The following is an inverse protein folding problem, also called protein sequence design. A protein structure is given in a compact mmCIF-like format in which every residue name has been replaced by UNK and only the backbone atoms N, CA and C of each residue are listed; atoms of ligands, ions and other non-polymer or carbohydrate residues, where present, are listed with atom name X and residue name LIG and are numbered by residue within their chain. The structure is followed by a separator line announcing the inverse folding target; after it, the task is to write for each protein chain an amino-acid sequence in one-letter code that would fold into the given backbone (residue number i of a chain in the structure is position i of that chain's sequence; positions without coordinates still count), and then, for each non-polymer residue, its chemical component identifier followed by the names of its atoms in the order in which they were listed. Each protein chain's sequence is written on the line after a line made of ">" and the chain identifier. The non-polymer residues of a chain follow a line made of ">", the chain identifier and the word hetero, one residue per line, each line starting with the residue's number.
data_IF_535473343351
#
_entry.id   IF_535473343351
#
_cell.length_a   1.000
_cell.length_b   1.000
_cell.length_c   1.000
_cell.angle_alpha   90.00
_cell.angle_beta   90.00
_cell.angle_gamma   90.00
#
_symmetry.space_group_name_H-M   'P 1'
#
loop_
_entity.id
_entity.type
_entity.pdbx_description
1 polymer ?
#
# COMPACT_ATOMS: atom_id res chain seq x y z
N UNK A 1 8.30 21.15 -9.21
CA UNK A 1 9.19 21.67 -10.01
C UNK A 1 8.45 22.44 -10.99
N UNK A 2 9.13 23.45 -11.16
CA UNK A 2 8.65 24.16 -12.62
C UNK A 2 9.93 24.65 -13.58
N UNK A 3 9.91 24.41 -14.85
CA UNK A 3 10.82 24.58 -15.78
C UNK A 3 12.16 23.61 -15.82
N UNK A 4 11.93 22.44 -15.04
CA UNK A 4 12.87 21.33 -15.41
C UNK A 4 13.37 20.92 -16.83
N UNK A 5 14.60 21.37 -17.35
CA UNK A 5 15.18 20.92 -19.14
C UNK A 5 16.40 20.28 -18.29
N UNK A 6 16.16 19.15 -18.86
CA UNK A 6 17.29 18.47 -18.82
C UNK A 6 18.02 18.50 -20.58
N UNK A 7 19.06 18.56 -20.51
CA UNK A 7 20.07 18.87 -22.07
C UNK A 7 21.22 18.18 -21.78
N UNK A 8 21.19 16.48 -21.94
CA UNK A 8 22.08 15.46 -21.64
C UNK A 8 22.18 14.93 -23.29
N UNK A 9 23.66 14.51 -23.79
CA UNK A 9 23.79 13.76 -24.72
C UNK A 9 24.06 12.32 -24.08
N UNK A 10 23.35 11.91 -23.18
CA UNK A 10 23.05 10.33 -22.58
C UNK A 10 22.86 9.40 -23.61
N UNK A 11 23.91 8.60 -23.82
CA UNK A 11 23.67 7.13 -24.40
C UNK A 11 22.70 6.46 -23.51
N UNK A 12 21.42 5.70 -24.11
CA UNK A 12 20.95 4.64 -22.69
C UNK A 12 21.58 3.16 -23.26
N UNK A 13 22.36 2.65 -22.17
CA UNK A 13 22.55 1.38 -22.44
C UNK A 13 21.89 0.49 -23.16
N UNK A 14 22.31 -0.37 -24.01
CA UNK A 14 20.84 -1.34 -24.18
C UNK A 14 21.57 -2.42 -23.67
N UNK A 15 22.29 -2.38 -22.87
CA UNK A 15 22.72 -3.92 -22.29
C UNK A 15 23.39 -3.59 -20.68
N UNK A 16 22.48 -3.43 -19.35
CA UNK A 16 22.77 -3.42 -18.46
C UNK A 16 23.03 -4.50 -17.43
N UNK A 17 23.94 -4.57 -16.49
CA UNK A 17 24.82 -5.05 -15.60
C UNK A 17 23.55 -4.70 -14.28
N UNK A 18 22.58 -5.66 -13.65
CA UNK A 18 21.80 -5.10 -12.85
C UNK A 18 22.57 -5.70 -11.57
N UNK A 19 23.69 -5.96 -11.22
CA UNK A 19 24.05 -6.43 -9.89
C UNK A 19 25.45 -5.66 -9.73
N UNK A 20 26.23 -4.77 -10.85
CA UNK A 20 27.14 -4.53 -10.40
C UNK A 20 28.08 -3.38 -9.12
N UNK A 21 26.70 -2.66 -8.70
CA UNK A 21 27.23 -2.25 -7.32
C UNK A 21 26.70 -2.67 -6.44
N UNK A 22 27.49 -2.58 -5.46
CA UNK A 22 26.77 -3.12 -3.75
C UNK A 22 25.42 -2.86 -3.17
N UNK A 23 24.85 -1.20 -3.55
CA UNK A 23 23.73 -0.94 -3.59
C UNK A 23 22.73 -1.52 -4.37
N UNK A 24 23.02 -2.01 -5.27
CA UNK A 24 22.05 -2.78 -6.28
C UNK A 24 21.17 -1.76 -6.63
N UNK A 25 21.34 -0.30 -7.00
CA UNK A 25 20.94 0.96 -7.66
C UNK A 25 19.66 0.12 -8.62
N UNK A 26 18.54 0.67 -8.00
CA UNK A 26 17.32 0.31 -8.95
C UNK A 26 16.77 -1.02 -8.59
N UNK A 27 16.48 -1.63 -7.37
CA UNK A 27 16.51 -2.67 -6.70
C UNK A 27 15.29 -2.25 -5.42
N UNK A 28 14.31 -2.66 -5.47
CA UNK A 28 13.69 -2.37 -4.66
C UNK A 28 12.62 -3.78 -4.00
N UNK A 29 12.76 -3.71 -2.54
CA UNK A 29 11.55 -4.76 -2.34
C UNK A 29 10.53 -4.83 -2.76
N UNK A 30 9.56 -5.25 -3.17
CA UNK A 30 8.22 -5.30 -3.42
C UNK A 30 7.32 -5.28 -2.46
N UNK A 31 7.21 -6.49 -1.55
CA UNK A 31 6.87 -6.26 -0.11
C UNK A 31 7.55 -5.25 1.09
N UNK A 32 6.82 -4.23 1.27
CA UNK A 32 7.21 -3.56 2.29
C UNK A 32 8.02 -4.56 3.45
N UNK A 33 9.20 -4.89 4.21
CA UNK A 33 9.87 -5.03 4.66
C UNK A 33 10.57 -3.89 5.19
N UNK A 34 9.18 -3.36 6.46
CA UNK A 34 9.47 -2.38 7.46
C UNK A 34 9.86 -2.96 8.61
N UNK A 35 10.57 -4.19 8.60
CA UNK A 35 12.27 -4.51 9.83
C UNK A 35 13.03 -3.77 9.37
N UNK A 36 13.51 -3.03 10.03
CA UNK A 36 14.92 -2.17 10.44
C UNK A 36 15.30 -2.52 9.55
N UNK A 37 16.19 -1.16 8.40
CA UNK A 37 17.44 -1.69 7.41
C UNK A 37 18.50 -2.85 8.07
N UNK A 38 19.01 -3.41 8.57
CA UNK A 38 19.50 -4.30 8.36
C UNK A 38 19.15 -5.65 8.44
N UNK A 39 18.13 -6.13 7.98
CA UNK A 39 16.98 -7.23 7.71
C UNK A 39 16.81 -7.04 6.50
N UNK A 40 17.37 -6.72 6.05
CA UNK A 40 16.97 -6.53 4.13
C UNK A 40 17.16 -8.37 3.59
N UNK A 41 16.13 -8.86 3.12
CA UNK A 41 16.27 -9.90 2.67
C UNK A 41 17.09 -10.10 1.50
N UNK A 42 17.45 -9.39 0.77
CA UNK A 42 18.40 -9.36 0.07
C UNK A 42 19.86 -8.69 -0.10
N UNK A 43 20.68 -8.99 -0.24
CA UNK A 43 21.97 -8.51 -0.41
C UNK A 43 22.74 -9.22 -1.32
N UNK A 44 23.98 -8.14 -1.91
CA UNK A 44 24.76 -8.25 -2.57
C UNK A 44 26.02 -8.77 -1.59
N UNK A 45 26.62 -10.00 -1.98
CA UNK A 45 28.15 -10.70 -1.20
C UNK A 45 28.98 -10.26 -2.77
N UNK A 46 29.68 -9.21 -2.42
CA UNK A 46 30.28 -8.88 -2.84
C UNK A 46 32.16 -9.36 -3.04
N UNK A 47 32.29 -10.34 -1.58
CA UNK A 47 33.48 -11.22 -1.28
C UNK A 47 33.52 -12.52 -2.60
N UNK A 48 32.48 -12.72 -2.82
CA UNK A 48 32.24 -13.72 -3.88
C UNK A 48 32.61 -13.47 -5.56
N UNK A 49 33.11 -13.64 -6.58
CA UNK A 49 33.69 -13.78 -8.18
C UNK A 49 33.16 -14.53 -8.76
N UNK A 50 31.75 -14.53 -9.53
CA UNK A 50 31.14 -12.40 -9.58
C UNK A 50 30.56 -13.01 -8.22
N UNK A 51 30.04 -11.61 -8.11
CA UNK A 51 29.18 -10.91 -6.83
C UNK A 51 27.92 -12.15 -6.95
N UNK A 52 27.32 -12.09 -5.80
CA UNK A 52 26.42 -13.27 -5.50
C UNK A 52 25.33 -12.23 -4.78
N UNK A 53 24.03 -11.77 -5.57
CA UNK A 53 22.54 -11.45 -4.94
C UNK A 53 22.43 -12.83 -3.75
N UNK A 54 21.75 -12.41 -2.88
CA UNK A 54 21.79 -13.27 -1.74
C UNK A 54 20.36 -12.95 -1.39
N UNK A 55 19.12 -13.79 -1.13
CA UNK A 55 17.37 -14.10 -0.69
C UNK A 55 18.13 -14.64 0.58
N UNK A 56 18.04 -13.76 1.64
CA UNK A 56 17.92 -14.97 3.11
C UNK A 56 16.30 -15.43 3.53
N UNK A 57 16.38 -16.80 4.22
CA UNK A 57 15.69 -17.48 4.69
C UNK A 57 14.99 -16.83 5.93
N UNK A 58 14.04 -16.75 5.88
CA UNK A 58 13.39 -16.28 7.09
C UNK A 58 12.70 -17.05 8.13
N UNK A 59 12.96 -17.44 9.55
CA UNK A 59 12.62 -18.17 10.36
C UNK A 59 11.95 -18.01 11.57
N UNK A 60 10.91 -18.47 11.69
CA UNK A 60 9.90 -18.23 12.58
C UNK A 60 8.56 -17.85 12.69
N UNK A 61 8.42 -18.06 11.61
CA UNK A 61 6.54 -18.31 10.87
C UNK A 61 6.34 -19.44 10.31
N UNK A 62 6.07 -21.00 11.22
CA UNK A 62 5.35 -21.96 10.81
C UNK A 62 4.06 -21.34 9.89
N UNK A 63 3.79 -22.18 8.80
CA UNK A 63 2.55 -22.57 7.98
C UNK A 63 2.16 -20.99 7.03
N UNK A 64 3.29 -20.02 6.72
CA UNK A 64 2.75 -18.84 6.09
C UNK A 64 3.72 -19.11 4.81
N UNK A 65 3.03 -19.29 3.86
CA UNK A 65 3.82 -19.34 2.74
C UNK A 65 4.54 -17.29 2.73
N UNK A 66 5.43 -17.38 3.08
CA UNK A 66 6.19 -15.97 2.78
C UNK A 66 6.75 -15.57 1.59
N UNK A 67 5.89 -14.88 0.97
CA UNK A 67 6.66 -14.43 0.11
C UNK A 67 7.57 -13.23 0.09
N UNK A 68 8.46 -13.45 -0.62
CA UNK A 68 9.70 -11.87 -0.85
C UNK A 68 10.07 -12.17 -2.41
N UNK A 69 9.83 -10.52 -2.63
CA UNK A 69 10.54 -10.10 -3.98
C UNK A 69 11.07 -9.29 -3.84
N UNK A 70 12.29 -9.05 -5.01
CA UNK A 70 13.34 -8.01 -5.18
C UNK A 70 12.89 -7.62 -6.27
N UNK A 71 12.01 -6.57 -6.66
CA UNK A 71 11.82 -6.24 -8.09
C UNK A 71 12.70 -5.08 -8.56
N UNK A 72 12.98 -5.16 -9.76
CA UNK A 72 13.91 -3.93 -11.01
C UNK A 72 12.72 -2.67 -10.87
N UNK A 73 13.29 -1.34 -10.64
CA UNK A 73 12.12 -0.55 -11.02
C UNK A 73 11.76 0.06 -12.45
N UNK A 74 12.59 -0.76 -13.37
CA UNK A 74 12.37 -0.26 -14.67
C UNK A 74 11.57 -1.89 -15.49
N UNK A 75 10.35 -0.78 -16.05
CA UNK A 75 9.95 -2.06 -16.96
C UNK A 75 10.56 -3.21 -18.38
N UNK A 76 9.82 -3.96 -19.16
CA UNK A 76 10.77 -4.32 -20.19
C UNK A 76 9.69 -4.04 -20.98
N UNK A 77 9.17 -2.24 -21.02
CA UNK A 77 8.75 -1.40 -22.41
C UNK A 77 8.39 -2.21 -23.50
N UNK A 78 9.64 -2.24 -23.57
CA UNK A 78 10.08 -2.73 -25.12
C UNK A 78 10.47 -4.18 -25.48
N UNK A 79 10.27 -4.88 -26.45
CA UNK A 79 11.35 -6.37 -26.40
C UNK A 79 12.61 -6.20 -25.52
N UNK A 80 12.77 -7.18 -25.02
CA UNK A 80 13.67 -7.47 -24.01
C UNK A 80 14.16 -8.51 -23.18
N UNK A 81 15.43 -9.10 -23.22
CA UNK A 81 15.20 -10.25 -22.53
C UNK A 81 16.52 -10.02 -21.11
N UNK A 82 16.38 -10.27 -19.52
CA UNK A 82 16.15 -10.30 -18.15
C UNK A 82 17.70 -12.05 -18.58
N UNK A 83 18.22 -11.80 -18.15
CA UNK A 83 19.66 -13.63 -17.92
C UNK A 83 20.18 -13.12 -16.71
N UNK A 84 19.55 -14.19 -16.35
CA UNK A 84 20.85 -14.69 -14.86
C UNK A 84 21.48 -15.58 -14.76
N UNK A 85 22.23 -16.30 -13.52
CA UNK A 85 22.52 -17.86 -13.49
C UNK A 85 22.09 -17.85 -11.74
N UNK A 86 21.10 -19.07 -11.29
CA UNK A 86 21.28 -19.40 -10.50
C UNK A 86 21.20 -20.52 -9.00
N UNK A 87 21.60 -20.24 -8.30
CA UNK A 87 21.89 -21.78 -7.74
C UNK A 87 20.82 -22.33 -7.18
N UNK A 88 20.71 -23.79 -7.60
CA UNK A 88 19.11 -24.27 -7.22
C UNK A 88 19.63 -25.64 -6.58
N UNK A 89 19.13 -25.87 -5.30
CA UNK A 89 19.31 -26.84 -4.29
C UNK A 89 18.23 -26.88 -3.92
N UNK A 90 17.17 -28.17 -3.93
CA UNK A 90 15.87 -28.52 -3.79
C UNK A 90 15.69 -28.56 -2.40
N UNK A 91 14.75 -27.15 -1.96
CA UNK A 91 14.00 -27.23 -1.06
C UNK A 91 15.21 -26.05 0.06
N UNK A 92 16.42 -25.70 -0.53
CA UNK A 92 17.14 -25.15 0.31
C UNK A 92 17.57 -23.97 -0.11
N UNK A 93 17.78 -24.17 -1.39
CA UNK A 93 18.31 -22.69 -2.58
C UNK A 93 17.22 -22.75 -3.80
N UNK A 94 16.59 -21.90 -3.88
CA UNK A 94 15.27 -21.64 -4.64
C UNK A 94 14.67 -20.24 -4.98
N UNK A 95 15.03 -19.96 -6.19
CA UNK A 95 14.57 -18.53 -7.06
C UNK A 95 13.42 -18.84 -8.10
N UNK A 96 12.48 -17.47 -7.94
CA UNK A 96 11.96 -18.11 -9.54
C UNK A 96 12.04 -16.03 -10.21
N UNK A 97 11.89 -16.70 -11.46
CA UNK A 97 11.68 -14.88 -12.00
C UNK A 97 10.35 -14.66 -12.16
N UNK A 98 10.37 -13.13 -11.68
CA UNK A 98 8.61 -12.63 -11.54
C UNK A 98 8.91 -11.56 -12.77
N UNK A 99 7.92 -11.72 -13.31
CA UNK A 99 6.91 -10.16 -14.59
C UNK A 99 5.58 -9.72 -14.42
N UNK A 100 6.13 -8.27 -13.25
CA UNK A 100 4.56 -7.71 -13.34
C UNK A 100 4.24 -8.55 -11.75
N UNK A 101 2.86 -9.27 -11.62
CA UNK A 101 2.44 -9.38 -10.36
C UNK A 101 2.32 -11.09 -10.46
N UNK A 102 3.34 -11.76 -11.68
CA UNK A 102 3.60 -13.34 -12.23
C UNK A 102 4.48 -13.62 -11.61
N UNK A 103 4.86 -14.74 -10.75
CA UNK A 103 5.35 -15.30 -10.72
C UNK A 103 5.84 -16.81 -10.86
N UNK A 104 7.23 -17.19 -11.77
CA UNK A 104 7.31 -18.42 -12.80
C UNK A 104 7.20 -19.45 -12.12
N UNK A 105 7.32 -20.23 -10.68
CA UNK A 105 7.43 -21.15 -10.19
C UNK A 105 8.38 -22.05 -10.74
N UNK A 106 9.67 -22.55 -10.98
CA UNK A 106 10.57 -23.67 -11.18
C UNK A 106 10.43 -24.66 -10.36
N UNK A 107 9.69 -25.74 -10.69
CA UNK A 107 9.44 -26.88 -10.60
C UNK A 107 9.83 -27.94 -11.08
N UNK A 108 10.38 -29.46 -10.53
CA UNK A 108 11.00 -30.61 -11.90
C UNK A 108 9.93 -30.57 -12.08
N UNK A 109 9.04 -30.82 -12.14
CA UNK A 109 7.31 -31.12 -12.63
C UNK A 109 7.16 -29.89 -13.90
N UNK A 110 7.14 -29.14 -14.15
CA UNK A 110 7.13 -27.62 -15.19
C UNK A 110 7.52 -26.48 -14.49
N UNK A 111 6.77 -25.91 -15.09
CA UNK A 111 6.62 -24.27 -14.65
C UNK A 111 4.90 -23.66 -14.36
N UNK A 112 4.90 -23.27 -12.83
CA UNK A 112 3.50 -23.45 -12.15
C UNK A 112 3.56 -21.76 -12.21
N UNK A 113 2.43 -20.97 -12.43
CA UNK A 113 2.00 -19.75 -12.30
C UNK A 113 1.94 -19.22 -10.66
N UNK A 114 2.27 -18.19 -9.87
CA UNK A 114 1.78 -17.64 -9.00
C UNK A 114 1.88 -16.53 -8.58
N UNK A 115 0.47 -16.16 -8.43
CA UNK A 115 -0.11 -14.55 -8.27
C UNK A 115 0.35 -13.87 -7.17
N UNK A 116 1.54 -12.87 -7.07
CA UNK A 116 1.96 -12.26 -6.17
C UNK A 116 0.89 -11.51 -5.15
N UNK A 117 0.31 -11.68 -4.43
CA UNK A 117 -0.37 -10.86 -3.45
C UNK A 117 -0.15 -9.45 -3.49
N UNK A 118 -1.09 -8.32 -2.82
CA UNK A 118 -0.64 -6.75 -2.83
C UNK A 118 0.27 -6.70 -1.31
N UNK A 119 0.19 -7.41 -0.62
CA UNK A 119 0.60 -7.60 0.88
C UNK A 119 1.51 -8.33 1.37
N UNK A 120 2.04 -8.76 2.76
CA UNK A 120 2.39 -9.91 3.31
C UNK A 120 1.55 -10.67 3.71
N UNK A 121 0.43 -9.72 4.44
CA UNK A 121 -0.28 -10.25 5.32
C UNK A 121 -1.42 -9.95 4.35
N UNK A 122 -1.89 -10.08 3.12
CA UNK A 122 -3.12 -9.17 2.63
C UNK A 122 -3.76 -10.75 2.73
N UNK A 123 -5.02 -11.06 3.23
CA UNK A 123 -6.13 -11.79 2.96
C UNK A 123 -7.13 -11.33 1.87
N UNK A 124 -6.23 -11.95 0.51
CA UNK A 124 -7.58 -11.90 -1.12
C UNK A 124 -8.55 -12.90 -0.85
N UNK A 125 -8.63 -13.58 -0.10
CA UNK A 125 -9.35 -14.79 -0.17
C UNK A 125 -8.55 -16.12 -1.28
N UNK A 126 -7.31 -15.87 -1.26
CA UNK A 126 -6.66 -16.65 -2.43
C UNK A 126 -6.31 -17.32 -1.56
N UNK A 127 -5.98 -19.10 -1.84
CA UNK A 127 -4.77 -19.88 -1.39
C UNK A 127 -3.34 -19.24 -1.32
N UNK A 128 -2.92 -18.74 -0.01
CA UNK A 128 -1.46 -18.88 -0.36
C UNK A 128 -0.29 -19.39 -1.28
N UNK A 129 -0.49 -20.69 -1.24
CA UNK A 129 -0.26 -21.47 -2.41
C UNK A 129 -0.90 -21.20 -3.95
N UNK A 130 -1.74 -20.29 -3.93
CA UNK A 130 -2.35 -19.95 -5.59
C UNK A 130 -1.87 -20.36 -6.56
N UNK A 131 -0.65 -21.56 -6.79
CA UNK A 131 -0.05 -22.04 -7.91
C UNK A 131 -0.77 -22.75 -8.63
N UNK A 132 -1.05 -22.38 -9.77
CA UNK A 132 -1.72 -22.89 -10.67
C UNK A 132 -0.60 -23.99 -12.20
N UNK A 133 -0.89 -24.76 -12.98
CA UNK A 133 -0.39 -25.19 -13.81
C UNK A 133 -0.88 -25.20 -15.42
N UNK A 134 -0.45 -24.12 -16.25
CA UNK A 134 -1.09 -23.93 -17.46
C UNK A 134 -0.82 -24.43 -18.20
N UNK A 135 -1.11 -25.70 -18.98
CA UNK A 135 -1.34 -26.76 -19.27
C UNK A 135 -0.20 -26.64 -20.64
N UNK A 136 -1.13 -25.28 -21.29
CA UNK A 136 -0.99 -25.08 -22.87
C UNK A 136 0.37 -23.95 -23.02
N UNK A 137 0.51 -23.39 -21.73
CA UNK A 137 1.85 -22.48 -21.80
C UNK A 137 2.94 -23.29 -21.75
N UNK A 138 3.34 -24.69 -20.61
CA UNK A 138 4.84 -25.18 -20.60
C UNK A 138 5.33 -25.49 -22.20
N UNK A 139 6.60 -25.74 -22.63
CA UNK A 139 7.20 -26.19 -23.30
C UNK A 139 8.46 -26.62 -23.52
N UNK A 140 9.37 -27.67 -24.13
CA UNK A 140 9.91 -28.90 -23.96
C UNK A 140 9.96 -29.70 -23.52
N UNK A 141 10.86 -30.35 -21.82
CA UNK A 141 10.77 -31.37 -21.78
C UNK A 141 9.72 -31.11 -20.60
N UNK A 142 9.43 -32.74 -20.89
CA UNK A 142 8.12 -32.77 -19.31
C UNK A 142 8.95 -32.94 -18.01
N UNK A 143 10.10 -32.82 -17.58
CA UNK A 143 11.18 -32.49 -16.17
C UNK A 143 11.86 -31.23 -16.99
N UNK A 144 11.60 -30.55 -16.23
CA UNK A 144 12.84 -29.15 -16.06
C UNK A 144 13.89 -29.34 -16.26
N UNK A 145 15.13 -29.05 -16.98
CA UNK A 145 16.22 -29.28 -17.33
C UNK A 145 17.49 -28.52 -15.97
N UNK A 146 16.67 -28.41 -14.52
CA UNK A 146 16.90 -28.45 -13.63
C UNK A 146 18.54 -28.84 -13.08
N UNK A 147 19.88 -28.36 -12.66
CA UNK A 147 20.94 -29.36 -12.56
C UNK A 147 20.93 -28.78 -11.20
N UNK A 148 20.89 -30.00 -10.41
CA UNK A 148 20.65 -29.95 -8.75
C UNK A 148 21.84 -29.89 -7.88
N UNK A 149 22.37 -28.84 -6.96
CA UNK A 149 23.44 -28.59 -6.66
C UNK A 149 24.65 -27.53 -7.13
N UNK A 150 23.52 -26.91 -8.40
CA UNK A 150 24.56 -26.19 -9.35
C UNK A 150 24.15 -24.85 -9.86
N UNK A 151 24.90 -24.32 -10.64
CA UNK A 151 24.58 -23.22 -11.31
C UNK A 151 23.65 -23.30 -12.76
N UNK A 152 22.36 -22.89 -12.26
CA UNK A 152 21.49 -22.80 -13.57
C UNK A 152 21.49 -21.52 -14.36
N UNK A 153 21.07 -21.56 -15.46
CA UNK A 153 20.97 -20.12 -16.52
C UNK A 153 19.39 -20.06 -16.97
N UNK A 154 19.14 -18.71 -16.26
CA UNK A 154 17.20 -18.49 -16.91
C UNK A 154 18.06 -17.08 -18.00
N UNK A 155 16.88 -17.37 -18.84
CA UNK A 155 16.61 -16.32 -19.72
C UNK A 155 15.27 -16.16 -19.51
N UNK A 156 14.92 -14.74 -19.05
CA UNK A 156 13.17 -14.27 -19.26
C UNK A 156 13.24 -13.16 -20.38
N UNK A 157 12.34 -13.33 -21.46
CA UNK A 157 12.47 -12.82 -22.83
C UNK A 157 10.89 -12.42 -22.79
N UNK A 158 10.58 -11.21 -23.17
CA UNK A 158 9.20 -10.19 -23.45
C UNK A 158 9.90 -9.70 -25.47
N UNK A 159 8.65 -10.26 -25.84
CA UNK A 159 8.68 -10.06 -27.27
C UNK A 159 7.02 -9.92 -27.58
N UNK A 160 7.04 -8.70 -27.87
CA UNK A 160 5.74 -7.92 -28.09
C UNK A 160 4.75 -8.68 -26.62
N UNK A 161 3.97 -9.02 -26.48
CA UNK A 161 2.80 -9.41 -25.66
C UNK A 161 3.13 -10.76 -25.20
N UNK A 162 4.20 -11.39 -25.59
CA UNK A 162 4.69 -12.84 -25.30
C UNK A 162 5.74 -12.54 -24.41
N UNK A 163 5.68 -13.87 -23.29
CA UNK A 163 6.53 -13.80 -21.92
C UNK A 163 7.40 -15.12 -22.28
N UNK A 164 8.69 -15.76 -22.54
CA UNK A 164 9.21 -16.77 -22.80
C UNK A 164 10.26 -16.81 -21.74
N UNK A 165 10.34 -18.32 -21.41
CA UNK A 165 11.27 -18.69 -19.97
C UNK A 165 12.35 -19.65 -20.66
N UNK A 166 13.61 -19.76 -20.96
CA UNK A 166 14.27 -20.33 -21.28
C UNK A 166 15.24 -20.89 -19.96
N UNK A 167 15.43 -22.22 -19.76
CA UNK A 167 16.50 -22.72 -18.72
C UNK A 167 17.51 -23.43 -19.54
N UNK A 168 18.77 -22.97 -18.85
CA UNK A 168 19.69 -24.10 -19.58
C UNK A 168 19.83 -23.83 -21.10
N UNK A 169 19.49 -22.51 -22.16
CA UNK A 169 19.26 -22.57 -23.29
C UNK A 169 17.88 -23.41 -23.61
N UNK A 170 16.83 -24.12 -23.27
CA UNK A 170 15.78 -24.46 -23.65
C UNK A 170 14.53 -24.17 -23.14
N UNK A 171 13.69 -23.46 -23.82
CA UNK A 171 12.89 -23.29 -24.10
C UNK A 171 11.69 -23.84 -22.87
N UNK A 172 10.86 -23.43 -22.05
CA UNK A 172 10.18 -24.60 -21.46
C UNK A 172 8.63 -23.95 -20.78
N UNK A 173 8.65 -22.25 -21.01
CA UNK A 173 7.14 -22.11 -20.75
C UNK A 173 6.85 -20.51 -21.83
N UNK A 174 5.84 -20.51 -22.61
CA UNK A 174 5.81 -19.43 -23.23
C UNK A 174 4.31 -19.22 -22.64
N UNK A 175 4.37 -17.61 -22.39
CA UNK A 175 2.93 -17.04 -22.35
C UNK A 175 2.19 -15.84 -23.05
N UNK A 176 1.14 -15.88 -23.09
CA UNK A 176 0.97 -13.99 -23.84
C UNK A 176 0.51 -13.38 -21.92
N UNK A 177 1.18 -12.24 -22.03
CA UNK A 177 0.85 -11.58 -20.65
C UNK A 177 -0.47 -10.70 -21.37
N UNK A 178 -0.84 -10.74 -20.29
CA UNK A 178 -2.76 -9.56 -20.27
C UNK A 178 -2.03 -8.25 -20.26
N UNK A 179 -3.01 -7.32 -20.87
CA UNK A 179 -2.65 -5.73 -21.55
C UNK A 179 -2.21 -5.18 -20.08
N UNK A 180 -2.28 -5.22 -18.71
CA UNK A 180 -2.43 -4.45 -17.41
C UNK A 180 -1.38 -5.36 -17.10
N UNK A 181 -0.38 -6.79 -17.32
CA UNK A 181 1.41 -6.80 -16.73
C UNK A 181 2.13 -5.35 -16.91
N UNK A 182 2.46 -5.36 -15.72
CA UNK A 182 3.47 -4.05 -15.72
C UNK A 182 4.85 -4.45 -16.19
N UNK A 183 4.98 -5.76 -16.67
CA UNK A 183 6.53 -6.00 -17.36
C UNK A 183 7.85 -5.65 -16.18
N UNK A 184 7.49 -5.62 -15.08
CA UNK A 184 8.47 -5.23 -14.16
C UNK A 184 9.56 -6.75 -13.77
N UNK A 185 10.33 -6.67 -13.65
CA UNK A 185 11.25 -8.08 -13.69
C UNK A 185 11.68 -7.97 -12.23
N UNK A 186 10.88 -9.09 -11.83
CA UNK A 186 11.99 -9.44 -10.03
C UNK A 186 12.10 -10.95 -10.09
N UNK A 187 12.89 -11.01 -8.89
CA UNK A 187 13.46 -12.29 -7.92
C UNK A 187 12.09 -12.69 -6.96
N UNK A 188 11.68 -14.00 -7.54
CA UNK A 188 10.71 -14.14 -6.01
C UNK A 188 11.52 -15.58 -5.44
N UNK A 189 10.79 -15.71 -4.09
CA UNK A 189 11.58 -17.12 -3.85
C UNK A 189 10.42 -16.65 -2.28
N UNK A 190 9.97 -18.09 -1.61
CA UNK A 190 9.68 -18.14 -0.29
C UNK A 190 10.13 -18.06 0.77
N UNK A 191 10.63 -17.09 1.53
CA UNK A 191 11.68 -16.96 2.30
C UNK A 191 11.34 -17.76 3.91
N UNK A 192 10.44 -18.36 3.95
CA UNK A 192 10.06 -19.52 4.85
C UNK A 192 10.14 -21.02 4.18
N UNK A 193 10.84 -20.97 3.11
CA UNK A 193 11.26 -22.22 2.93
C UNK A 193 12.67 -22.19 2.42
N UNK A 194 13.20 -21.54 1.55
CA UNK A 194 14.44 -21.12 1.08
C UNK A 194 15.31 -20.05 1.13
N UNK A 195 16.43 -19.97 0.77
CA UNK A 195 17.51 -18.63 0.25
C UNK A 195 17.45 -18.89 -1.38
N UNK A 196 17.98 -17.94 -1.94
CA UNK A 196 18.14 -17.60 -3.08
C UNK A 196 19.48 -17.07 -3.20
N UNK A 197 20.00 -17.67 -4.66
CA UNK A 197 21.45 -17.23 -4.76
C UNK A 197 21.42 -16.77 -6.22
N UNK A 198 21.37 -16.00 -6.75
CA UNK A 198 21.68 -15.00 -7.95
C UNK A 198 23.21 -14.28 -8.22
N UNK A 199 23.85 -14.63 -9.79
CA UNK A 199 24.74 -13.96 -10.15
C UNK A 199 24.45 -13.88 -11.63
N UNK A 200 25.57 -12.63 -12.03
CA UNK A 200 25.08 -12.40 -13.45
C UNK A 200 24.12 -12.04 -14.03
N UNK A 201 23.32 -10.74 -13.45
CA UNK A 201 22.00 -10.49 -13.47
C UNK A 201 22.05 -9.21 -14.99
N UNK A 202 21.49 -9.43 -16.35
CA UNK A 202 21.98 -8.64 -17.10
C UNK A 202 20.28 -8.31 -17.20
N UNK A 203 20.28 -7.39 -18.37
CA UNK A 203 19.25 -6.64 -19.08
C UNK A 203 19.91 -6.37 -20.25
N UNK A 204 18.93 -6.81 -21.53
CA UNK A 204 19.42 -6.67 -22.60
C UNK A 204 18.05 -5.79 -23.38
N UNK A 205 17.83 -5.39 -24.07
CA UNK A 205 16.70 -4.82 -25.06
C UNK A 205 16.58 -3.09 -25.37
N UNK A 206 15.79 -2.90 -25.73
CA UNK A 206 15.07 -1.49 -26.67
C UNK A 206 14.50 -0.60 -25.15
N UNK A 207 15.08 0.62 -25.79
CA UNK A 207 14.38 2.19 -24.78
C UNK A 207 13.20 2.09 -25.29
N UNK A 208 11.87 2.50 -24.42
CA UNK A 208 10.83 3.17 -25.16
C UNK A 208 11.49 4.77 -25.90
N UNK A 209 11.29 4.57 -27.37
CA UNK A 209 10.89 5.49 -27.80
C UNK A 209 9.85 6.43 -28.24
N UNK A 210 8.93 6.07 -27.79
CA UNK A 210 7.82 6.96 -27.29
C UNK A 210 7.36 6.65 -25.92
N UNK A 211 6.95 8.09 -25.39
CA UNK A 211 6.54 7.84 -24.08
C UNK A 211 5.10 7.52 -23.53
N UNK A 212 4.77 6.46 -22.67
CA UNK A 212 3.30 5.92 -22.85
C UNK A 212 2.38 6.76 -23.17
N UNK A 213 1.12 6.43 -23.96
CA UNK A 213 -0.33 7.31 -24.20
C UNK A 213 -0.84 7.35 -23.11
N UNK A 214 -1.21 8.68 -23.52
CA UNK A 214 -2.38 9.18 -22.32
C UNK A 214 -3.20 7.95 -21.78
N UNK A 215 -3.56 7.06 -22.36
CA UNK A 215 -4.52 5.91 -22.23
C UNK A 215 -3.48 4.89 -21.61
N UNK A 216 -2.37 4.44 -21.64
CA UNK A 216 -1.46 3.89 -21.04
C UNK A 216 -1.01 4.42 -19.15
N UNK A 217 -1.18 6.20 -19.48
CA UNK A 217 -1.38 6.51 -18.24
C UNK A 217 -2.46 6.53 -17.48
N UNK A 218 -3.49 6.48 -18.20
CA UNK A 218 -4.81 6.80 -17.34
C UNK A 218 -4.92 5.18 -17.20
N UNK A 219 -4.88 3.81 -17.30
CA UNK A 219 -4.86 2.74 -16.91
C UNK A 219 -4.65 2.56 -15.65
N UNK A 220 -3.03 3.06 -15.44
CA UNK A 220 -2.36 3.34 -14.25
C UNK A 220 -3.03 4.07 -12.84
N UNK A 221 -4.13 5.10 -12.97
CA UNK A 221 -4.42 6.60 -12.94
C UNK A 221 -5.90 6.10 -12.55
N UNK A 222 -6.37 4.69 -12.72
CA UNK A 222 -8.31 5.15 -13.49
C UNK A 222 -8.49 5.00 -11.92
N UNK A 223 -7.88 4.38 -10.60
CA UNK A 223 -8.79 4.36 -9.69
C UNK A 223 -9.20 5.61 -9.02
N UNK A 224 -7.99 6.27 -9.23
CA UNK A 224 -7.57 7.33 -8.55
C UNK A 224 -8.57 8.24 -9.58
N UNK A 225 -8.59 8.69 -10.68
CA UNK A 225 -9.09 9.55 -11.22
C UNK A 225 -10.62 9.49 -11.02
N UNK A 226 -11.11 8.08 -11.31
CA UNK A 226 -12.54 7.67 -10.83
C UNK A 226 -12.90 8.47 -9.46
N UNK A 227 -12.04 8.35 -7.98
CA UNK A 227 -12.34 8.80 -7.17
C UNK A 227 -12.22 10.30 -6.75
N UNK A 228 -11.52 10.91 -7.67
CA UNK A 228 -11.79 12.32 -7.88
C UNK A 228 -12.82 13.00 -9.01
N UNK A 229 -12.89 11.93 -10.03
CA UNK A 229 -14.45 12.49 -10.24
C UNK A 229 -15.53 12.42 -9.99
N UNK A 230 -15.56 11.10 -8.89
CA UNK A 230 -16.72 10.74 -8.01
C UNK A 230 -17.12 11.99 -7.22
N UNK A 231 -15.67 12.22 -6.37
CA UNK A 231 -16.31 13.25 -5.83
C UNK A 231 -16.55 14.18 -5.53
N UNK A 232 -16.69 14.98 -6.93
CA UNK A 232 -16.76 16.39 -7.56
C UNK A 232 -18.35 15.92 -7.73
N UNK A 233 -18.96 14.78 -8.27
CA UNK A 233 -20.59 14.74 -8.51
C UNK A 233 -21.18 14.82 -7.12
N UNK A 234 -20.32 14.68 -5.36
CA UNK A 234 -20.94 14.63 -4.27
C UNK A 234 -21.67 16.07 -3.90
N UNK A 235 -22.95 16.41 -3.77
CA UNK A 235 -23.60 17.64 -4.08
C UNK A 235 -23.27 18.36 -2.57
N UNK A 236 -22.72 17.84 -1.30
CA UNK A 236 -22.79 18.29 -0.28
C UNK A 236 -21.36 18.81 0.01
N UNK A 237 -20.85 19.65 0.64
CA UNK A 237 -19.80 20.34 1.39
C UNK A 237 -19.54 20.44 2.46
N UNK A 238 -18.48 20.42 2.85
CA UNK A 238 -18.11 21.45 4.57
C UNK A 238 -16.70 21.58 4.25
N UNK A 239 -16.24 22.43 4.54
CA UNK A 239 -14.58 22.89 4.98
C UNK A 239 -14.78 23.68 5.84
N UNK A 240 -13.21 23.63 6.55
CA UNK A 240 -13.00 23.87 7.48
C UNK A 240 -11.30 24.15 7.28
N UNK A 241 -10.82 25.59 7.75
CA UNK A 241 -9.41 25.84 8.33
C UNK A 241 -9.09 26.23 9.46
N UNK A 242 -8.33 25.04 10.32
CA UNK A 242 -8.14 24.84 11.74
C UNK A 242 -7.17 26.29 12.11
N UNK A 243 -6.62 27.05 11.00
CA UNK A 243 -6.17 28.28 11.28
C UNK A 243 -6.90 29.32 12.10
N UNK A 244 -8.38 29.15 11.65
CA UNK A 244 -9.38 29.72 12.75
C UNK A 244 -9.74 29.53 14.09
N UNK A 245 -9.40 28.22 14.32
CA UNK A 245 -9.85 27.98 15.57
C UNK A 245 -10.86 26.50 15.43
N UNK A 246 -11.53 26.30 16.73
CA UNK A 246 -12.54 25.38 17.27
C UNK A 246 -13.80 25.71 17.41
N UNK A 247 -14.61 26.41 16.28
CA UNK A 247 -16.01 27.27 17.01
C UNK A 247 -16.79 26.22 17.98
N UNK A 248 -16.98 25.98 19.22
CA UNK A 248 -18.02 24.89 19.65
C UNK A 248 -18.93 24.57 19.27
N UNK A 249 -19.57 25.58 18.30
CA UNK A 249 -20.73 25.66 17.87
C UNK A 249 -20.84 24.21 16.21
N UNK A 250 -19.56 24.38 16.15
CA UNK A 250 -19.02 23.15 14.61
C UNK A 250 -18.43 21.80 15.82
N UNK A 251 -17.62 22.52 16.34
CA UNK A 251 -16.60 21.12 17.21
C UNK A 251 -17.14 20.66 18.38
N UNK A 252 -16.90 19.47 19.02
CA UNK A 252 -16.42 18.91 20.09
C UNK A 252 -15.30 18.21 20.26
N UNK A 253 -14.82 18.27 21.89
CA UNK A 253 -13.34 17.42 21.89
C UNK A 253 -13.51 16.50 23.18
N UNK A 254 -13.10 15.74 22.54
CA UNK A 254 -13.23 14.22 22.84
C UNK A 254 -11.82 14.11 23.68
N UNK A 255 -12.14 13.24 24.96
CA UNK A 255 -10.61 13.23 25.17
C UNK A 255 -11.45 11.61 26.87
N UNK A 256 -10.25 10.48 25.90
CA UNK A 256 -10.88 9.23 27.07
C UNK A 256 -9.86 9.30 28.41
N UNK A 257 -9.15 10.10 28.39
CA UNK A 257 -8.49 9.80 29.97
C UNK A 257 -7.60 10.65 29.68
N UNK A 258 -6.51 11.52 30.78
CA UNK A 258 -5.22 12.17 30.81
C UNK A 258 -5.11 13.35 30.23
N UNK A 259 -4.10 13.98 30.42
CA UNK A 259 -3.95 15.14 30.10
C UNK A 259 -3.99 15.78 28.80
N UNK A 260 -4.34 16.70 28.41
CA UNK A 260 -4.30 17.42 27.00
C UNK A 260 -3.93 18.65 26.59
N UNK A 261 -3.44 19.01 25.53
CA UNK A 261 -3.24 20.39 25.42
C UNK A 261 -3.64 20.92 23.94
N UNK A 262 -4.29 22.21 23.42
CA UNK A 262 -4.74 22.08 22.47
C UNK A 262 -4.28 23.96 22.26
N UNK A 263 -3.80 23.95 21.10
CA UNK A 263 -3.01 25.33 21.20
C UNK A 263 -3.43 25.47 19.68
N UNK A 264 -3.69 26.68 19.61
CA UNK A 264 -4.16 27.82 18.16
C UNK A 264 -2.91 28.12 17.81
N UNK A 265 -2.34 27.87 16.29
CA UNK A 265 -1.19 28.51 16.15
C UNK A 265 -1.70 29.19 14.59
N UNK A 266 -0.92 29.77 13.83
CA UNK A 266 -1.10 30.58 12.48
C UNK A 266 -1.53 29.29 11.17
N UNK A 267 -0.84 28.02 11.69
CA UNK A 267 -0.69 26.92 10.45
C UNK A 267 -1.92 25.71 11.05
N UNK A 268 -2.74 26.30 12.25
CA UNK A 268 -3.84 24.96 12.45
C UNK A 268 -3.84 25.14 13.55
N UNK A 269 -4.86 23.54 14.26
CA UNK A 269 -4.50 23.33 15.81
C UNK A 269 -3.73 22.24 16.06
N UNK A 270 -2.96 22.87 17.12
CA UNK A 270 -2.24 21.70 17.57
C UNK A 270 -2.38 20.94 18.67
N UNK A 271 -2.96 19.71 18.89
CA UNK A 271 -2.92 18.44 20.45
C UNK A 271 -1.68 18.79 20.49
N UNK A 272 -1.61 18.13 21.47
CA UNK A 272 -0.24 17.39 22.20
C UNK A 272 -1.44 16.40 23.17
N UNK A 273 -0.71 15.36 23.74
CA UNK A 273 -1.29 14.65 24.25
C UNK A 273 0.43 13.56 25.03
N UNK A 274 0.38 13.85 26.54
CA UNK A 274 0.88 12.68 26.75
C UNK A 274 0.40 11.45 27.08
N UNK A 275 1.14 10.13 27.20
CA UNK A 275 0.85 9.08 27.07
C UNK A 275 -0.28 8.60 28.57
N UNK A 276 -0.55 7.24 28.80
CA UNK A 276 -1.03 6.14 29.85
C UNK A 276 -1.81 4.88 29.45
N UNK A 277 -2.43 5.00 30.78
CA UNK A 277 -2.38 3.46 30.38
C UNK A 277 -3.65 3.71 29.32
N UNK A 278 -4.09 2.05 28.80
CA UNK A 278 -4.44 1.48 27.85
C UNK A 278 -4.46 2.62 26.39
N UNK A 279 -5.20 2.41 25.54
CA UNK A 279 -5.11 3.63 24.37
C UNK A 279 -5.51 5.07 24.18
N UNK A 280 -5.55 5.90 25.43
CA UNK A 280 -5.82 7.67 25.64
C UNK A 280 -5.66 8.18 23.97
N UNK A 281 -6.46 9.06 24.12
CA UNK A 281 -7.07 9.65 22.74
C UNK A 281 -7.72 10.78 22.74
N UNK A 282 -7.27 11.58 22.55
CA UNK A 282 -7.77 13.22 22.18
C UNK A 282 -8.38 13.43 20.76
N UNK A 283 -9.61 13.44 20.17
CA UNK A 283 -10.13 13.69 18.86
C UNK A 283 -11.36 15.29 19.05
N UNK A 284 -10.67 15.20 17.83
CA UNK A 284 -11.55 16.51 16.95
C UNK A 284 -12.67 16.27 16.34
N UNK A 285 -13.74 16.77 16.90
CA UNK A 285 -14.90 15.71 16.17
C UNK A 285 -16.06 17.09 16.00
N UNK A 286 -16.09 16.90 14.40
CA UNK A 286 -17.11 18.28 14.24
C UNK A 286 -18.56 17.74 14.05
N UNK A 287 -18.95 18.32 14.48
CA UNK A 287 -20.70 18.12 14.55
C UNK A 287 -21.22 17.93 13.49
N UNK A 288 -20.98 16.83 12.61
CA UNK A 288 -21.59 16.65 11.26
C UNK A 288 -21.54 15.39 11.02
N UNK A 289 -22.43 14.75 10.16
CA UNK A 289 -23.19 13.57 9.86
C UNK A 289 -23.01 13.46 8.31
N UNK A 290 -22.39 12.42 7.79
CA UNK A 290 -22.25 12.33 6.63
C UNK A 290 -23.13 11.37 6.41
N UNK A 291 -24.31 11.54 4.94
CA UNK A 291 -25.07 10.81 4.42
C UNK A 291 -24.85 10.22 2.89
N UNK A 292 -24.93 8.51 2.79
CA UNK A 292 -24.60 8.60 0.96
C UNK A 292 -23.22 8.08 0.84
N UNK A 293 -22.96 8.29 -0.14
CA UNK A 293 -21.26 8.35 -0.78
C UNK A 293 -20.63 9.47 0.29
N UNK A 294 -19.53 9.42 0.50
CA UNK A 294 -18.84 10.60 1.01
C UNK A 294 -16.94 10.42 0.67
N UNK A 295 -16.14 11.48 1.06
CA UNK A 295 -15.03 11.43 0.68
C UNK A 295 -14.61 12.71 1.76
N UNK A 296 -13.68 12.15 2.94
CA UNK A 296 -13.43 13.04 3.70
C UNK A 296 -11.55 13.04 3.71
N UNK A 297 -11.25 13.71 4.00
CA UNK A 297 -10.07 14.65 3.80
C UNK A 297 -9.15 15.67 4.75
N UNK A 298 -8.24 15.27 5.67
CA UNK A 298 -7.74 16.05 6.50
C UNK A 298 -6.26 15.55 6.32
N UNK A 299 -6.00 17.20 6.43
CA UNK A 299 -4.26 17.71 6.62
C UNK A 299 -3.87 18.11 7.88
N UNK A 300 -2.65 17.27 8.00
CA UNK A 300 -1.94 17.17 9.11
C UNK A 300 0.20 18.16 8.82
N UNK A 301 0.28 18.65 9.82
CA UNK A 301 1.69 18.43 10.17
C UNK A 301 2.01 18.21 11.51
N UNK A 302 3.53 18.61 11.75
CA UNK A 302 4.53 18.21 12.77
C UNK A 302 3.64 16.95 13.52
N UNK A 303 3.48 16.21 12.59
CA UNK A 303 3.38 15.20 13.16
C UNK A 303 4.48 13.82 13.98
N UNK A 304 4.57 14.14 15.74
CA UNK A 304 5.83 13.84 16.26
C UNK A 304 5.30 13.26 17.47
N UNK A 305 6.47 11.99 18.43
CA UNK A 305 6.18 11.38 19.13
C UNK A 305 7.67 11.31 19.56
N UNK A 306 7.54 11.45 21.16
CA UNK A 306 8.51 10.79 22.18
C UNK A 306 7.64 9.88 23.02
N UNK A 307 8.09 8.67 22.33
CA UNK A 307 7.51 7.27 23.22
C UNK A 307 8.50 6.55 23.64
N UNK A 308 8.29 5.87 24.78
CA UNK A 308 8.98 4.86 25.35
C UNK A 308 8.92 3.88 24.85
N UNK A 309 9.94 2.61 25.07
CA UNK A 309 10.46 1.79 24.30
C UNK A 309 8.89 0.70 24.04
N UNK A 310 8.78 0.12 23.08
CA UNK A 310 8.10 -0.85 21.93
C UNK A 310 6.63 -0.18 22.33
N UNK A 311 6.50 1.66 21.95
CA UNK A 311 5.19 2.35 21.73
C UNK A 311 4.76 2.73 20.65
N UNK A 312 3.72 3.07 20.05
CA UNK A 312 3.30 3.64 18.79
C UNK A 312 2.43 4.22 19.28
N UNK A 313 2.46 5.76 18.49
CA UNK A 313 1.23 6.50 18.47
C UNK A 313 0.42 7.01 17.11
N UNK A 314 -0.71 7.40 17.23
CA UNK A 314 -1.57 7.21 15.91
C UNK A 314 -1.95 8.53 15.77
N UNK A 315 -2.18 9.18 14.53
CA UNK A 315 -3.24 10.24 13.88
C UNK A 315 -3.71 9.59 12.98
N UNK A 316 -5.36 9.72 13.01
CA UNK A 316 -6.31 9.22 12.30
C UNK A 316 -7.53 9.67 12.25
N UNK A 317 -7.71 9.62 10.34
CA UNK A 317 -9.46 9.74 10.33
C UNK A 317 -10.09 8.58 10.93
N UNK A 318 -11.34 8.77 11.70
CA UNK A 318 -11.97 7.49 12.69
C UNK A 318 -13.65 7.84 11.75
N UNK A 319 -14.39 6.71 11.25
CA UNK A 319 -15.64 6.99 11.27
C UNK A 319 -15.90 5.42 11.51
N UNK A 320 -17.12 5.78 12.23
CA UNK A 320 -17.81 4.89 12.87
C UNK A 320 -19.66 4.47 11.41
N UNK A 321 -19.58 3.50 11.20
CA UNK A 321 -20.78 3.46 9.74
C UNK A 321 -21.82 2.87 10.79
N UNK A 322 -22.93 3.36 10.48
CA UNK A 322 -24.40 2.81 11.04
C UNK A 322 -24.80 1.38 10.51
N UNK A 323 -24.11 0.38 10.91
CA UNK A 323 -24.34 -1.09 10.33
C UNK A 323 -24.28 -1.62 12.09
N UNK A 324 -25.05 -3.17 11.86
CA UNK A 324 -24.88 -3.73 12.81
C UNK A 324 -23.97 -4.45 13.24
N UNK A 325 -23.34 -4.26 13.36
CA UNK A 325 -22.03 -4.85 13.53
C UNK A 325 -20.95 -3.58 14.13
N UNK A 326 -21.30 -2.35 13.71
CA UNK A 326 -20.37 -0.54 13.98
C UNK A 326 -19.39 -0.97 13.72
N UNK A 327 -19.35 -1.05 12.26
CA UNK A 327 -17.72 -0.94 11.59
C UNK A 327 -17.28 0.44 11.56
N UNK A 328 -16.22 0.22 12.15
CA UNK A 328 -14.94 1.63 12.45
C UNK A 328 -14.30 1.50 11.21
N UNK A 329 -14.24 2.49 10.69
CA UNK A 329 -13.38 2.83 9.16
C UNK A 329 -12.51 4.00 10.00
N UNK A 330 -10.92 3.33 9.30
CA UNK A 330 -9.97 4.46 10.31
C UNK A 330 -8.71 4.22 8.95
N UNK A 331 -7.98 5.51 8.53
CA UNK A 331 -6.94 5.76 8.02
C UNK A 331 -6.44 6.79 9.10
N UNK A 332 -5.08 5.76 8.94
CA UNK A 332 -4.19 6.80 10.35
C UNK A 332 -2.37 5.89 9.39
N UNK A 333 -2.09 7.20 10.28
CA UNK A 333 -0.64 7.35 10.17
C UNK A 333 0.22 7.03 11.13
N UNK A 334 1.31 6.30 11.82
CA UNK A 334 1.59 5.59 12.93
C UNK A 334 3.31 6.15 13.03
N UNK A 335 3.92 6.56 14.19
CA UNK A 335 4.81 6.51 14.18
C UNK A 335 5.18 5.79 15.86
N UNK A 336 6.06 5.17 15.51
CA UNK A 336 6.93 4.10 16.64
C UNK A 336 8.59 4.58 17.30
N UNK A 337 8.37 4.54 18.84
CA UNK A 337 9.79 4.52 19.37
C UNK A 337 10.64 3.07 18.50
N UNK A 338 11.01 1.95 18.08
CA UNK A 338 11.20 0.75 17.72
C UNK A 338 10.29 0.31 16.77
N UNK A 339 10.99 0.15 15.33
CA UNK A 339 10.78 -1.07 14.43
C UNK A 339 10.48 -2.08 15.02
N UNK A 340 9.29 -2.67 15.38
CA UNK A 340 9.16 -3.97 15.39
C UNK A 340 8.00 -4.57 14.33
N UNK A 341 8.22 -5.83 13.78
CA UNK A 341 7.75 -6.10 13.03
C UNK A 341 6.12 -5.16 12.30
N UNK A 342 5.19 -4.42 13.10
CA UNK A 342 4.14 -4.31 13.21
C UNK A 342 3.81 -2.25 13.18
N UNK A 343 4.93 -2.05 13.94
CA UNK A 343 4.72 -0.87 14.25
C UNK A 343 6.06 0.40 14.06
N UNK A 344 6.25 0.26 12.72
CA UNK A 344 7.18 1.28 12.17
C UNK A 344 6.33 2.68 11.56
N UNK A 345 7.24 3.61 11.53
CA UNK A 345 6.41 4.77 10.79
C UNK A 345 5.63 4.35 9.30
N UNK A 346 4.22 4.49 9.50
CA UNK A 346 3.49 4.29 7.93
C UNK A 346 2.16 4.81 8.20
N UNK A 347 1.83 4.88 7.07
CA UNK A 347 -0.30 4.60 7.13
C UNK A 347 -0.63 3.39 6.61
N UNK A 348 -1.64 3.46 7.20
CA UNK A 348 -2.57 2.48 7.48
C UNK A 348 -3.72 2.50 7.12
N UNK A 349 -4.68 1.38 6.73
CA UNK A 349 -6.21 1.17 6.49
C UNK A 349 -6.56 -0.03 7.76
N UNK A 350 -7.76 0.32 8.49
CA UNK A 350 -7.98 -0.93 9.41
C UNK A 350 -9.44 -0.52 9.03
N UNK A 351 -10.44 -1.81 8.81
CA UNK A 351 -12.10 -2.32 9.34
C UNK A 351 -12.05 -2.86 11.14
N UNK A 352 -12.53 -2.26 11.23
CA UNK A 352 -13.18 -3.24 12.80
C UNK A 352 -14.74 -3.67 12.53
N UNK A 353 -14.80 -4.99 12.99
CA UNK A 353 -16.29 -5.07 12.88
C UNK A 353 -16.60 -6.09 13.68
N UNK A 354 -17.58 -6.06 14.40
CA UNK A 354 -18.13 -6.72 15.07
C UNK A 354 -18.29 -6.26 16.93
N UNK A 355 -19.23 -6.58 17.86
CA UNK A 355 -18.87 -6.18 19.20
C UNK A 355 -17.22 -6.11 20.05
N UNK A 356 -17.15 -5.83 21.02
CA UNK A 356 -16.20 -5.02 21.46
C UNK A 356 -15.49 -6.81 21.99
N UNK A 357 -16.19 -7.28 22.63
CA UNK A 357 -15.69 -8.99 23.21
C UNK A 357 -15.39 -9.93 21.62
N UNK A 358 -15.68 -9.79 20.39
CA UNK A 358 -15.51 -10.15 19.19
C UNK A 358 -15.32 -9.36 17.94
N UNK A 359 -14.23 -8.51 18.31
CA UNK A 359 -13.87 -7.81 16.75
C UNK A 359 -13.39 -8.40 16.35
N UNK A 360 -13.83 -8.85 15.16
CA UNK A 360 -12.42 -8.54 13.90
C UNK A 360 -12.13 -7.48 13.31
N UNK A 361 -10.41 -7.60 13.00
CA UNK A 361 -9.60 -6.84 12.77
C UNK A 361 -8.84 -7.13 10.66
N UNK A 362 -9.22 -6.19 10.50
CA UNK A 362 -8.61 -6.25 8.90
C UNK A 362 -7.77 -4.86 8.96
N UNK A 363 -6.45 -5.56 8.45
CA UNK A 363 -5.15 -4.15 8.68
C UNK A 363 -4.52 -4.31 7.00
N UNK A 364 -4.05 -3.02 6.71
CA UNK A 364 -3.26 -3.02 5.50
C UNK A 364 -2.02 -1.87 6.11
N UNK A 365 -0.85 -2.02 5.33
CA UNK A 365 -0.29 -0.98 6.26
C UNK A 365 0.89 -0.72 4.96
N UNK A 366 1.13 0.46 4.80
CA UNK A 366 2.06 1.03 3.98
C UNK A 366 3.52 0.56 3.74
N UNK A 367 4.29 0.98 3.07
CA UNK A 367 5.90 1.01 3.47
C UNK A 367 5.69 1.93 4.51
N UNK A 368 7.44 2.08 4.71
CA UNK A 368 7.66 2.70 5.97
C UNK A 368 8.21 4.09 5.46
N UNK A 369 7.70 5.31 6.38
CA UNK A 369 7.74 6.65 5.56
C UNK A 369 8.15 7.49 6.60
N UNK A 370 8.76 8.84 6.15
CA UNK A 370 9.42 9.44 7.24
C UNK A 370 8.76 10.72 7.63
N UNK A 371 7.68 10.80 6.09
CA UNK A 371 6.78 12.06 6.47
C UNK A 371 6.04 12.44 7.52
N UNK A 372 6.22 13.56 7.78
CA UNK A 372 5.35 14.15 9.52
C UNK A 372 4.33 15.09 9.15
N UNK A 373 4.14 15.38 7.76
CA UNK A 373 3.20 16.10 7.64
C UNK A 373 2.22 15.49 6.24
N UNK A 374 0.84 15.62 5.95
CA UNK A 374 0.34 15.31 4.95
C UNK A 374 -0.86 14.98 5.20
N UNK A 375 -1.69 14.08 4.08
CA UNK A 375 -3.70 14.26 4.07
C UNK A 375 -3.94 12.91 4.57
N UNK A 376 -4.63 12.61 5.36
CA UNK A 376 -5.49 11.36 4.94
C UNK A 376 -6.74 11.27 4.48
N UNK A 377 -7.38 10.51 3.93
CA UNK A 377 -8.50 10.60 3.29
C UNK A 377 -8.83 9.09 3.11
N UNK A 378 -10.31 9.35 3.11
CA UNK A 378 -11.44 8.30 3.38
C UNK A 378 -12.51 8.32 2.57
N UNK A 379 -12.72 7.80 1.81
CA UNK A 379 -14.01 7.85 1.03
C UNK A 379 -14.67 6.48 0.73
N UNK A 380 -15.97 6.40 0.30
CA UNK A 380 -17.23 5.74 -0.07
C UNK A 380 -17.61 5.97 -1.22
N UNK A 381 -17.71 4.51 -2.09
CA UNK A 381 -18.77 4.48 -3.29
C UNK A 381 -19.48 3.33 -3.19
N UNK A 382 -20.93 3.42 -3.06
CA UNK A 382 -21.82 2.47 -2.88
C UNK A 382 -21.45 1.48 -1.64
N UNK A 383 -20.98 0.53 -1.78
CA UNK A 383 -20.32 -0.46 -0.97
C UNK A 383 -18.91 -1.14 -0.64
N UNK A 384 -18.23 0.36 -1.43
CA UNK A 384 -16.69 0.42 -1.68
C UNK A 384 -16.31 1.20 -0.53
N UNK A 385 -15.34 1.15 0.40
CA UNK A 385 -14.42 2.23 0.84
C UNK A 385 -12.88 1.95 0.79
N UNK A 386 -12.30 3.02 0.40
CA UNK A 386 -11.14 3.64 -0.22
C UNK A 386 -10.32 4.53 0.99
N UNK A 387 -9.06 3.75 0.78
CA UNK A 387 -8.35 4.14 2.41
C UNK A 387 -6.77 4.57 1.45
N UNK A 388 -6.89 6.49 1.49
CA UNK A 388 -5.87 7.05 0.90
C UNK A 388 -5.13 7.64 1.44
N UNK A 389 -3.70 8.26 1.12
CA UNK A 389 -2.90 8.85 2.26
C UNK A 389 -1.82 9.47 0.65
N UNK A 390 -1.65 10.98 0.96
CA UNK A 390 -1.02 11.63 0.34
C UNK A 390 0.73 12.71 1.13
N UNK A 391 1.85 12.17 1.08
CA UNK A 391 2.56 12.93 1.73
C UNK A 391 2.87 13.99 1.71
N UNK A 392 3.57 14.64 2.65
CA UNK A 392 4.02 16.26 2.55
C UNK A 392 3.29 17.25 1.73
N UNK A 393 3.54 17.92 0.70
CA UNK A 393 3.18 18.36 -0.03
C UNK A 393 2.34 17.56 -2.12
N UNK A 394 2.72 16.33 -1.65
CA UNK A 394 2.39 15.79 -2.70
C UNK A 394 0.74 15.85 -3.23
N UNK A 395 0.73 16.19 -4.09
CA UNK A 395 -0.70 16.29 -5.34
C UNK A 395 -2.00 14.91 -4.88
N UNK A 396 -1.36 13.90 -5.00
CA UNK A 396 -1.17 12.77 -5.38
C UNK A 396 -1.64 11.98 -4.39
N UNK A 397 -3.15 11.48 -4.27
CA UNK A 397 -3.34 10.42 -3.20
C UNK A 397 -2.72 9.13 -3.59
N UNK A 398 -2.33 8.41 -2.54
CA UNK A 398 -1.75 6.67 -2.65
C UNK A 398 -2.88 6.12 -2.11
N UNK A 399 -3.72 5.05 -2.92
CA UNK A 399 -3.95 4.46 -2.24
C UNK A 399 -4.17 3.11 -1.59
N UNK A 400 -4.21 3.15 -0.47
CA UNK A 400 -4.06 2.09 0.56
C UNK A 400 -4.52 0.59 0.59
N UNK A 401 -5.95 0.92 0.96
CA UNK A 401 -6.76 -0.37 0.61
C UNK A 401 -7.89 0.17 0.29
N UNK A 402 -8.24 -0.85 -0.59
CA UNK A 402 -9.92 -0.89 -0.95
C UNK A 402 -10.89 -1.82 -0.29
N UNK A 403 -11.44 -1.75 0.60
CA UNK A 403 -12.63 -3.14 1.13
C UNK A 403 -13.98 -2.66 0.93
N UNK A 404 -14.57 -4.18 0.72
CA UNK A 404 -15.95 -4.14 0.85
C UNK A 404 -17.15 -3.74 2.18
N UNK A 405 -17.95 -2.75 2.04
CA UNK A 405 -18.61 -2.19 3.67
C UNK A 405 -20.15 -3.08 3.30
N UNK A 406 -21.39 -2.93 4.07
CA UNK A 406 -22.74 -3.10 3.99
C UNK A 406 -23.11 -2.10 2.94
N UNK A 407 -24.07 -2.01 2.39
CA UNK A 407 -24.83 -1.37 1.22
C UNK A 407 -26.10 -0.59 2.09
N UNK A 408 -26.49 -1.39 2.81
CA UNK A 408 -27.51 -0.56 4.01
C UNK A 408 -26.89 0.36 4.56
N UNK A 409 -25.09 0.23 5.42
CA UNK A 409 -24.86 1.35 6.01
C UNK A 409 -24.78 3.14 4.94
N UNK A 410 -25.69 3.44 5.44
CA UNK A 410 -25.83 4.61 4.38
C UNK A 410 -25.83 5.86 5.46
N UNK A 411 -25.56 5.62 6.57
CA UNK A 411 -25.24 6.61 7.51
C UNK A 411 -23.67 6.46 8.69
N UNK A 412 -22.98 7.21 8.01
CA UNK A 412 -21.57 7.56 9.56
C UNK A 412 -21.89 8.22 10.65
N UNK A 413 -21.65 8.06 11.74
CA UNK A 413 -21.52 8.31 12.94
C UNK A 413 -20.31 8.60 13.30
N UNK A 414 -20.26 9.83 13.90
CA UNK A 414 -18.90 10.21 14.30
C UNK A 414 -17.23 10.22 13.30
N UNK A 415 -17.83 11.32 12.58
CA UNK A 415 -15.90 11.88 11.95
C UNK A 415 -15.06 12.17 13.35
N UNK A 416 -14.07 11.72 13.58
CA UNK A 416 -13.28 12.29 14.23
C UNK A 416 -11.65 12.05 13.84
N UNK A 417 -11.14 13.33 13.97
CA UNK A 417 -9.37 13.59 14.00
C UNK A 417 -8.86 13.24 14.96
N UNK A 418 -8.36 12.25 15.08
CA UNK A 418 -7.70 11.43 16.37
C UNK A 418 -6.36 11.29 16.45
N UNK A 419 -5.68 11.71 17.97
CA UNK A 419 -4.58 12.01 18.39
C UNK A 419 -4.23 10.36 19.20
N UNK A 420 -3.49 9.25 19.46
CA UNK A 420 -3.91 7.95 20.23
C UNK A 420 -2.24 8.07 20.82
N UNK A 421 -1.88 8.16 21.98
CA UNK A 421 -0.89 8.10 22.47
C UNK A 421 -0.77 7.34 23.38
N UNK A 422 -0.58 5.87 23.26
CA UNK A 422 -0.70 4.54 24.47
C UNK A 422 0.58 4.69 24.70
N UNK A 423 0.56 3.86 26.44
CA UNK A 423 1.43 4.33 27.56
C UNK A 423 2.42 5.21 27.58
N UNK A 424 3.50 5.33 27.69
CA UNK A 424 4.35 6.63 27.99
C UNK A 424 4.43 7.57 27.00
N UNK A 425 5.49 8.42 27.39
CA UNK A 425 5.82 9.53 26.40
C UNK A 425 4.75 10.52 26.05
N UNK A 426 4.75 11.12 24.80
CA UNK A 426 3.95 12.31 24.45
C UNK A 426 3.83 12.36 23.00
N UNK A 427 3.06 12.64 22.87
CA UNK A 427 2.68 13.05 21.20
C UNK A 427 1.90 13.99 20.90
N UNK A 428 2.24 14.28 19.46
CA UNK A 428 1.07 16.00 18.68
C UNK A 428 1.34 15.85 17.32
N UNK A 429 -0.15 16.79 16.95
CA UNK A 429 -0.08 16.78 15.26
C UNK A 429 -0.69 18.22 15.34
N UNK A 430 -0.41 19.15 14.00
CA UNK A 430 -1.38 20.33 13.88
C UNK A 430 -2.38 19.88 12.80
N UNK A 431 -3.31 20.26 13.49
CA UNK A 431 -4.59 19.52 12.21
C UNK A 431 -4.99 21.02 11.17
N UNK A 432 -4.92 20.90 10.03
CA UNK A 432 -4.27 22.42 9.48
C UNK A 432 -5.96 22.22 8.81
N UNK A 433 -6.31 21.43 7.73
CA UNK A 433 -7.48 21.44 7.11
C UNK A 433 -8.20 20.05 7.53
N UNK A 434 -9.67 20.33 7.06
CA UNK A 434 -10.66 19.46 7.26
C UNK A 434 -11.62 19.62 5.86
N UNK A 435 -11.83 18.31 5.01
CA UNK A 435 -13.03 18.84 3.84
C UNK A 435 -13.43 17.33 3.63
N UNK A 436 -14.66 17.77 3.72
CA UNK A 436 -16.16 16.77 3.62
C UNK A 436 -16.80 17.04 2.58
N UNK A 437 -17.13 15.65 1.57
CA UNK A 437 -17.94 15.90 0.84
C UNK A 437 -19.04 15.02 0.75
N UNK A 438 -20.30 14.62 0.58
CA UNK A 438 -21.11 13.42 0.59
C UNK A 438 -22.22 13.81 0.02
N UNK A 439 -23.03 13.06 -0.37
CA UNK A 439 -24.75 12.82 -0.90
C UNK A 439 -25.40 13.90 -0.24
N UNK A 440 -25.10 13.81 0.87
CA UNK A 440 -25.95 14.74 1.83
C UNK A 440 -25.18 14.74 3.49
N UNK A 441 -24.85 16.20 4.00
CA UNK A 441 -24.34 16.22 5.07
C UNK A 441 -25.71 16.84 6.46
N UNK A 442 -25.75 16.37 7.79
CA UNK A 442 -26.90 17.44 9.11
C UNK A 442 -25.48 17.29 9.88
N UNK A 443 -26.24 18.02 10.86
CA UNK A 443 -25.51 18.16 11.85
C UNK A 443 -25.45 19.56 12.11
N UNK A 444 -25.28 20.30 13.43
CA UNK A 444 -25.13 21.56 13.72
C UNK A 444 -23.83 22.58 12.99
N UNK A 445 -22.70 21.52 12.51
CA UNK A 445 -21.85 21.89 11.29
C UNK A 445 -22.43 22.06 9.63
N UNK A 446 -23.38 21.68 9.39
CA UNK A 446 -24.07 20.92 8.00
C UNK A 446 -24.49 22.65 7.36
N UNK A 447 -23.66 22.73 6.40
CA UNK A 447 -24.16 23.99 5.53
C UNK A 447 -25.99 24.40 5.22
N UNK A 448 -26.10 24.84 5.66
CA UNK A 448 -28.39 25.64 5.50
C UNK A 448 -28.50 25.28 4.21
N UNK A 449 -27.76 25.02 3.49
CA UNK A 449 -28.46 24.84 2.27
C UNK A 449 -29.12 23.43 1.82
N UNK A 450 -27.87 22.74 2.56
CA UNK A 450 -28.05 20.85 3.05
C UNK A 450 -29.46 20.88 3.85
N UNK A 451 -29.53 21.88 4.72
CA UNK A 451 -30.47 21.45 5.96
C UNK A 451 -32.36 21.93 4.99
N UNK A 452 -31.97 23.09 4.13
CA UNK A 452 -33.42 23.24 3.96
C UNK A 452 -33.91 22.05 2.59
N UNK A 453 -32.89 21.17 1.59
CA UNK A 453 -32.98 20.52 0.81
C UNK A 453 -33.52 19.07 1.37
N UNK A 454 -33.21 18.60 2.65
CA UNK A 454 -33.93 17.61 3.64
C UNK A 454 -34.90 18.08 4.64
N UNK A 455 -35.33 19.31 4.56
CA UNK A 455 -36.85 19.62 4.91
C UNK A 455 -37.57 20.03 3.33
N UNK A 456 -37.78 19.98 2.64
CA UNK A 456 -38.44 20.18 1.29
C UNK A 456 -38.50 18.90 0.57
N UNK A 457 -37.71 17.78 0.87
CA UNK A 457 -38.21 16.00 0.95
C UNK A 457 -38.57 15.51 2.01
N UNK A 458 -38.92 15.97 2.89
CA UNK A 458 -40.26 15.40 3.73
C UNK A 458 -39.56 14.61 4.39
N UNK A 459 -40.44 13.42 4.86
CA UNK A 459 -39.57 12.36 5.37
C UNK A 459 -40.41 11.15 4.93
N UNK A 460 -39.62 10.53 4.12
CA UNK A 460 -40.28 9.48 3.64
C UNK A 460 -40.95 8.45 4.25
N UNK A 461 -42.56 8.78 3.18
CA UNK A 461 -43.58 8.11 3.80
C UNK A 461 -43.42 6.55 3.85
N UNK A 462 -43.58 6.03 5.13
CA UNK A 462 -43.19 4.56 5.68
C UNK A 462 -44.84 3.96 5.04
N UNK A 463 -45.27 4.21 3.78
CA UNK A 463 -46.04 3.66 2.67
C UNK A 463 -45.91 2.12 1.88
N UNK A 464 -45.84 0.84 2.64
CA UNK A 464 -46.30 0.24 2.13
C UNK A 464 -46.26 -1.21 3.31
N UNK A 465 -46.91 -1.63 3.02
CA UNK A 465 -47.50 -2.35 4.05
C UNK A 465 -47.05 -4.25 3.47
#
# INVERSE_FOLDING_TARGET
>A
VRDLRVTSNSEVPQQIDLAASPDIPGWQPYFDESAGHDDSDWQLDTQKSPPVLIGRRKYGFDNSDFESLLRYHRPIAEDGVISYEFFYSPNRLVVHPALGRLAFLLDPSGVKVHWITDGRFESTGLDPANASVEADNQRGPATLPLKSDDWNKLQLEVAGDVARLLLNGQLIYERQLDATNQRTFGLFHFADRSDAHVRNIRWEGDWPRTLPTAGDQELANRERDDLDVSRETLSASYQHDFSTGLPPTEFDILNNSGKRMIELNADGVRVTRPGGKGWPNTSVVPKLEVHGDFDITAEFADFSSKLDDNDAANIQIYVELEDKNRTECRVFRTASSKPSKFDEQRSQAALFTGPDDKRGYDFVASPAEEATSGRLRLARRGNQLQFLFAEDDSRFFRLLATRPVPVSSSRSFGIRLMLETPHGGTSSVTWKNLDVRAESLTGAAAPIDTLKKLVEAGPESDSQK
#
